data_IF_092307435806
#
_entry.id   IF_092307435806
#
_cell.length_a   1.000
_cell.length_b   1.000
_cell.length_c   1.000
_cell.angle_alpha   90.00
_cell.angle_beta   90.00
_cell.angle_gamma   90.00
#
_symmetry.space_group_name_H-M   'P 1'
#
loop_
_entity.id
_entity.type
_entity.pdbx_description
1 polymer ?
#
# COMPACT_ATOMS: atom_id res chain seq x y z
N UNK A 1 -16.74 32.82 -43.75
CA UNK A 1 -18.15 32.36 -43.32
C UNK A 1 -17.27 30.89 -42.47
N UNK A 2 -17.35 30.96 -41.37
CA UNK A 2 -16.80 29.30 -40.65
C UNK A 2 -17.76 28.37 -40.16
N UNK A 3 -16.96 26.85 -40.85
CA UNK A 3 -18.55 25.94 -40.90
C UNK A 3 -18.59 25.46 -38.87
N UNK A 4 -19.57 25.73 -38.97
CA UNK A 4 -19.64 24.67 -37.15
C UNK A 4 -20.32 23.98 -37.27
N UNK A 5 -19.56 22.59 -37.26
CA UNK A 5 -20.18 21.60 -37.23
C UNK A 5 -18.40 20.43 -37.07
N UNK A 6 -17.86 20.64 -36.30
CA UNK A 6 -17.17 19.26 -35.70
C UNK A 6 -17.69 18.91 -34.17
N UNK A 7 -18.83 18.04 -34.44
CA UNK A 7 -19.22 17.24 -33.39
C UNK A 7 -17.47 16.46 -32.76
N UNK A 8 -17.45 17.15 -31.39
CA UNK A 8 -16.68 16.18 -30.82
C UNK A 8 -17.49 14.84 -30.50
N UNK A 9 -16.80 13.72 -31.10
CA UNK A 9 -17.31 12.32 -30.68
C UNK A 9 -17.15 12.56 -29.13
N UNK A 10 -18.14 12.45 -28.32
CA UNK A 10 -17.74 11.75 -27.25
C UNK A 10 -17.69 10.13 -26.99
N UNK A 11 -16.28 10.05 -27.15
CA UNK A 11 -16.15 8.68 -26.44
C UNK A 11 -16.48 8.10 -25.58
N UNK A 12 -17.53 7.03 -25.86
CA UNK A 12 -18.51 6.19 -24.38
C UNK A 12 -17.15 5.81 -23.49
N UNK A 13 -17.70 5.66 -22.62
CA UNK A 13 -17.00 5.58 -21.50
C UNK A 13 -16.64 4.12 -21.62
N UNK A 14 -15.27 3.71 -21.99
CA UNK A 14 -14.61 1.80 -22.02
C UNK A 14 -15.59 0.94 -21.21
N UNK A 15 -16.18 0.22 -21.37
CA UNK A 15 -16.57 -0.48 -20.40
C UNK A 15 -15.61 -1.37 -19.26
N UNK A 16 -15.73 -0.89 -17.75
CA UNK A 16 -14.74 -1.51 -17.48
C UNK A 16 -15.33 -2.75 -16.76
N UNK A 17 -14.49 -3.90 -16.96
CA UNK A 17 -14.97 -5.44 -16.72
C UNK A 17 -14.11 -5.71 -15.30
N UNK A 18 -14.60 -6.77 -14.27
CA UNK A 18 -14.01 -7.37 -13.70
C UNK A 18 -13.52 -8.82 -13.65
N UNK A 19 -12.42 -8.94 -13.75
CA UNK A 19 -11.36 -9.83 -14.15
C UNK A 19 -11.34 -10.73 -12.54
N UNK A 20 -11.23 -12.14 -12.56
CA UNK A 20 -11.00 -12.68 -11.37
C UNK A 20 -10.14 -13.89 -11.89
N UNK A 21 -8.60 -13.51 -11.12
CA UNK A 21 -7.59 -14.56 -11.23
C UNK A 21 -7.75 -16.01 -10.29
N UNK A 22 -7.74 -17.14 -10.59
CA UNK A 22 -8.30 -18.11 -9.74
C UNK A 22 -7.41 -19.01 -9.57
N UNK A 23 -6.83 -19.62 -8.36
CA UNK A 23 -5.92 -20.66 -8.40
C UNK A 23 -6.51 -21.57 -7.66
N UNK A 24 -6.45 -22.76 -8.18
CA UNK A 24 -7.04 -23.88 -6.78
C UNK A 24 -5.78 -24.52 -6.13
N UNK A 25 -6.49 -25.35 -5.39
CA UNK A 25 -5.34 -26.11 -4.49
C UNK A 25 -4.83 -27.49 -5.01
N UNK A 26 -5.54 -28.13 -6.42
CA UNK A 26 -4.57 -28.55 -7.07
C UNK A 26 -3.66 -28.09 -8.33
N UNK A 27 -2.79 -26.86 -8.18
CA UNK A 27 -2.01 -25.92 -9.05
C UNK A 27 -2.75 -26.14 -10.04
N UNK A 28 -3.64 -25.34 -10.65
CA UNK A 28 -4.05 -25.01 -11.79
C UNK A 28 -5.27 -23.48 -11.20
N UNK A 29 -4.19 -22.73 -12.06
CA UNK A 29 -5.08 -21.24 -12.26
C UNK A 29 -5.67 -21.12 -13.62
N UNK A 30 -6.60 -20.06 -13.41
CA UNK A 30 -7.61 -19.80 -14.66
C UNK A 30 -8.37 -18.64 -14.36
N UNK A 31 -8.99 -17.82 -15.31
CA UNK A 31 -9.48 -16.77 -14.84
C UNK A 31 -11.00 -16.68 -15.11
N UNK A 32 -12.28 -15.89 -14.74
CA UNK A 32 -13.56 -15.76 -14.91
C UNK A 32 -13.90 -14.46 -14.91
N UNK A 33 -14.59 -14.08 -15.32
CA UNK A 33 -15.69 -12.65 -15.21
C UNK A 33 -16.56 -12.60 -13.67
N UNK A 34 -17.34 -11.85 -13.53
CA UNK A 34 -18.19 -11.26 -12.76
C UNK A 34 -19.13 -12.26 -12.10
N UNK A 35 -19.50 -12.74 -13.28
CA UNK A 35 -20.49 -14.14 -13.46
C UNK A 35 -20.16 -15.46 -13.27
N UNK A 36 -18.99 -15.84 -13.47
CA UNK A 36 -18.34 -16.90 -13.11
C UNK A 36 -17.82 -17.64 -14.37
N UNK A 37 -18.00 -17.08 -15.68
CA UNK A 37 -17.78 -17.47 -16.49
C UNK A 37 -16.46 -17.74 -17.17
N UNK A 38 -15.63 -18.56 -17.46
CA UNK A 38 -14.30 -18.86 -18.13
C UNK A 38 -13.95 -17.65 -18.90
N UNK A 39 -13.23 -17.02 -19.40
CA UNK A 39 -12.98 -15.73 -20.13
C UNK A 39 -11.76 -16.59 -20.88
N UNK A 40 -10.95 -17.42 -20.65
CA UNK A 40 -10.15 -18.24 -21.46
C UNK A 40 -9.98 -19.92 -21.59
N UNK A 41 -9.63 -20.17 -22.36
CA UNK A 41 -9.68 -21.83 -22.40
C UNK A 41 -8.32 -22.41 -21.78
N UNK A 42 -7.14 -21.29 -22.13
CA UNK A 42 -5.82 -21.93 -21.03
C UNK A 42 -5.88 -21.75 -19.89
N UNK A 43 -5.34 -22.99 -19.49
CA UNK A 43 -5.24 -23.08 -17.55
C UNK A 43 -3.91 -23.11 -17.62
N UNK A 44 -2.95 -22.29 -16.46
CA UNK A 44 -1.59 -22.39 -16.25
C UNK A 44 -1.70 -22.91 -14.97
N UNK A 45 -0.13 -23.22 -14.25
CA UNK A 45 -0.23 -23.67 -13.11
C UNK A 45 0.02 -22.78 -11.97
N UNK A 46 -0.11 -21.20 -12.24
CA UNK A 46 -0.37 -20.34 -11.17
C UNK A 46 -0.59 -19.03 -12.34
N UNK A 47 -1.79 -18.18 -11.43
CA UNK A 47 -1.93 -16.39 -12.11
C UNK A 47 -1.94 -15.17 -11.40
N UNK A 48 -1.60 -14.46 -11.81
CA UNK A 48 -1.84 -13.27 -10.70
C UNK A 48 -3.31 -12.59 -11.34
N UNK A 49 -3.67 -11.43 -10.47
CA UNK A 49 -4.40 -10.14 -11.41
C UNK A 49 -3.62 -9.81 -12.35
N UNK A 50 -4.51 -9.11 -12.64
CA UNK A 50 -4.45 -8.21 -14.27
C UNK A 50 -3.32 -6.52 -13.37
N UNK A 51 -2.62 -6.55 -13.85
CA UNK A 51 -1.92 -4.82 -13.53
C UNK A 51 -1.25 -4.35 -14.86
N UNK A 52 -1.84 -3.25 -14.76
CA UNK A 52 -1.17 -2.48 -16.21
C UNK A 52 -1.82 -3.16 -17.89
N UNK A 53 -2.72 -3.92 -17.38
CA UNK A 53 -3.23 -4.89 -19.04
C UNK A 53 -2.72 -5.81 -19.39
N UNK A 54 -1.70 -7.00 -17.85
CA UNK A 54 -0.77 -7.82 -17.95
C UNK A 54 -1.33 -8.57 -17.01
N UNK A 55 -1.18 -10.33 -16.93
CA UNK A 55 -1.40 -10.86 -15.86
C UNK A 55 0.09 -11.92 -15.59
N UNK A 56 0.72 -11.94 -14.59
CA UNK A 56 1.69 -12.77 -15.05
C UNK A 56 1.27 -14.46 -14.84
N UNK A 57 1.33 -15.49 -15.47
CA UNK A 57 1.35 -17.02 -15.58
C UNK A 57 2.46 -17.87 -15.39
N UNK A 58 2.09 -18.97 -14.57
CA UNK A 58 3.25 -20.16 -14.02
C UNK A 58 2.59 -21.21 -15.45
N UNK A 59 3.78 -21.68 -16.05
CA UNK A 59 3.44 -22.84 -16.79
C UNK A 59 4.94 -23.45 -16.76
N UNK A 60 5.42 -24.55 -16.04
CA UNK A 60 6.13 -25.85 -16.26
C UNK A 60 7.69 -25.21 -15.25
N UNK A 61 6.83 -24.46 -14.26
CA UNK A 61 8.13 -23.93 -13.45
C UNK A 61 8.74 -22.10 -13.83
N UNK A 62 7.93 -21.97 -15.25
CA UNK A 62 8.50 -20.55 -15.57
C UNK A 62 7.26 -19.65 -15.81
N UNK A 63 7.74 -18.23 -15.89
CA UNK A 63 6.67 -17.19 -15.63
C UNK A 63 6.95 -16.56 -16.70
N UNK A 64 5.39 -16.07 -17.22
CA UNK A 64 5.28 -15.36 -18.92
C UNK A 64 3.86 -14.40 -18.76
N UNK A 65 3.39 -13.99 -19.25
CA UNK A 65 2.37 -12.82 -18.93
C UNK A 65 1.35 -12.98 -20.41
N UNK A 66 0.33 -12.70 -20.05
CA UNK A 66 -0.71 -13.00 -20.97
C UNK A 66 -1.74 -11.13 -20.81
N UNK A 67 -1.89 -11.18 -21.99
CA UNK A 67 -3.29 -10.00 -21.97
C UNK A 67 -4.35 -10.01 -21.76
N UNK A 68 -5.21 -8.95 -21.32
CA UNK A 68 -6.27 -9.59 -21.08
C UNK A 68 -7.77 -9.93 -22.00
N UNK A 69 -6.81 -10.24 -23.42
CA UNK A 69 -7.59 -11.15 -23.85
C UNK A 69 -7.17 -12.47 -24.05
N UNK A 70 -6.55 -13.02 -23.06
CA UNK A 70 -5.74 -13.99 -22.75
C UNK A 70 -4.87 -14.76 -23.85
N UNK A 71 -4.60 -13.80 -24.83
CA UNK A 71 -3.30 -14.08 -25.49
C UNK A 71 -1.97 -14.24 -24.43
N UNK A 72 -0.98 -14.96 -24.81
CA UNK A 72 0.14 -15.10 -24.72
C UNK A 72 1.08 -14.13 -25.09
N UNK A 73 1.48 -13.10 -24.17
CA UNK A 73 1.98 -11.94 -24.94
C UNK A 73 3.44 -11.91 -24.61
N UNK A 74 4.21 -12.91 -23.78
CA UNK A 74 5.33 -13.33 -23.09
C UNK A 74 5.47 -14.83 -22.79
N UNK A 75 5.88 -15.23 -23.84
CA UNK A 75 6.15 -17.20 -23.18
C UNK A 75 6.86 -17.15 -21.82
N UNK A 76 5.99 -18.16 -21.29
CA UNK A 76 6.37 -19.01 -19.82
C UNK A 76 7.83 -19.28 -20.43
N UNK A 77 9.18 -18.77 -20.13
CA UNK A 77 10.64 -19.09 -19.90
C UNK A 77 11.35 -18.34 -19.22
N UNK A 78 10.97 -17.67 -18.16
CA UNK A 78 11.81 -16.74 -17.23
C UNK A 78 11.84 -17.48 -16.22
N UNK A 79 12.70 -17.42 -15.73
CA UNK A 79 13.01 -18.16 -13.70
C UNK A 79 12.35 -17.07 -12.89
N UNK A 80 12.37 -16.08 -13.13
CA UNK A 80 11.66 -14.89 -12.14
C UNK A 80 11.20 -13.80 -12.80
N UNK A 81 10.69 -12.98 -11.92
CA UNK A 81 9.99 -11.48 -12.33
C UNK A 81 9.42 -10.86 -11.02
N UNK A 82 9.67 -10.03 -10.82
CA UNK A 82 9.03 -8.94 -9.77
C UNK A 82 7.87 -8.95 -9.90
N UNK A 83 7.12 -9.28 -11.57
CA UNK A 83 5.45 -9.37 -12.06
C UNK A 83 4.67 -7.83 -11.98
N UNK A 84 5.15 -6.55 -12.04
CA UNK A 84 4.89 -5.77 -12.23
C UNK A 84 5.77 -4.77 -13.33
N UNK A 85 5.17 -4.20 -14.02
CA UNK A 85 6.00 -2.86 -14.72
C UNK A 85 6.53 -1.55 -14.37
N UNK A 86 7.27 -1.10 -14.40
CA UNK A 86 7.42 0.34 -14.02
C UNK A 86 8.33 0.77 -14.87
N UNK A 87 7.40 2.13 -15.39
CA UNK A 87 8.04 2.88 -16.90
C UNK A 87 8.24 1.69 -17.94
N UNK A 88 7.06 1.68 -18.48
CA UNK A 88 6.50 -0.03 -19.42
C UNK A 88 7.56 -1.14 -19.65
N UNK A 89 8.74 -1.17 -18.39
CA UNK A 89 9.73 -1.97 -18.43
C UNK A 89 9.84 -3.24 -16.91
N UNK A 90 9.88 -4.55 -17.35
CA UNK A 90 9.96 -5.34 -15.95
C UNK A 90 11.27 -6.15 -15.81
N UNK A 91 12.27 -6.43 -14.66
CA UNK A 91 12.82 -6.87 -14.73
C UNK A 91 12.53 -8.51 -14.98
N UNK A 92 13.02 -9.39 -14.97
CA UNK A 92 13.55 -10.75 -15.58
C UNK A 92 14.76 -11.62 -15.72
N UNK A 93 14.45 -12.68 -15.00
CA UNK A 93 16.04 -13.60 -14.69
C UNK A 93 15.73 -14.99 -15.89
N UNK A 94 16.68 -14.86 -16.40
CA UNK A 94 16.89 -16.38 -17.18
C UNK A 94 18.40 -16.77 -17.31
N UNK A 95 18.52 -18.07 -16.67
CA UNK A 95 19.90 -18.64 -16.14
C UNK A 95 20.65 -18.01 -15.15
N UNK A 96 20.19 -17.40 -13.80
CA UNK A 96 21.06 -16.62 -12.79
C UNK A 96 21.62 -15.52 -13.39
N UNK A 97 20.72 -14.80 -14.49
CA UNK A 97 21.02 -13.14 -14.65
C UNK A 97 19.89 -12.47 -15.24
N UNK A 98 19.69 -11.39 -14.78
CA UNK A 98 19.06 -10.33 -14.86
C UNK A 98 18.54 -9.70 -16.06
N UNK A 99 17.90 -8.94 -16.97
CA UNK A 99 17.93 -8.30 -17.66
C UNK A 99 16.03 -7.62 -18.00
N UNK A 100 15.89 -6.79 -18.80
CA UNK A 100 14.27 -6.31 -18.93
C UNK A 100 13.59 -6.66 -20.33
N UNK A 101 12.66 -6.80 -20.06
CA UNK A 101 11.66 -6.53 -21.11
C UNK A 101 10.56 -5.89 -21.42
N UNK A 102 10.34 -5.05 -21.77
CA UNK A 102 8.59 -4.19 -22.06
C UNK A 102 7.21 -5.29 -22.43
N UNK A 103 6.03 -4.22 -22.19
CA UNK A 103 4.66 -5.06 -22.45
C UNK A 103 4.09 -5.69 -23.03
N UNK A 104 5.34 -5.33 -24.20
CA UNK A 104 4.94 -6.49 -25.55
C UNK A 104 5.87 -7.90 -25.36
N UNK A 105 6.33 -7.97 -24.36
CA UNK A 105 7.56 -9.69 -24.32
C UNK A 105 8.73 -9.28 -25.21
N UNK A 106 9.10 -7.37 -25.78
CA UNK A 106 10.61 -7.79 -26.71
C UNK A 106 11.49 -7.37 -25.55
N UNK A 107 12.74 -8.12 -25.78
CA UNK A 107 13.54 -8.23 -24.88
C UNK A 107 14.41 -6.73 -25.14
N UNK A 108 14.30 -6.03 -23.95
CA UNK A 108 15.10 -4.83 -24.53
C UNK A 108 16.53 -4.27 -23.94
N UNK A 109 16.71 -5.39 -22.45
CA UNK A 109 17.91 -5.27 -22.22
C UNK A 109 18.33 -6.75 -22.16
N UNK A 110 19.22 -7.44 -22.66
CA UNK A 110 19.44 -8.90 -22.38
C UNK A 110 20.10 -9.12 -20.95
N UNK A 111 19.36 -10.58 -20.75
CA UNK A 111 19.12 -11.23 -18.98
C UNK A 111 21.25 -11.15 -19.26
N UNK A 112 22.08 -10.33 -18.36
CA UNK A 112 23.60 -10.21 -18.15
C UNK A 112 23.82 -9.47 -17.26
N UNK A 113 23.25 -8.73 -16.33
CA UNK A 113 23.63 -8.47 -14.58
C UNK A 113 23.20 -9.74 -14.05
N UNK A 114 24.04 -9.36 -12.93
CA UNK A 114 24.03 -10.25 -11.61
C UNK A 114 22.53 -9.91 -11.24
N UNK A 115 22.36 -8.87 -10.54
CA UNK A 115 21.28 -8.38 -10.00
C UNK A 115 21.18 -6.90 -10.66
N UNK A 116 19.69 -6.79 -11.00
CA UNK A 116 18.66 -5.48 -11.51
C UNK A 116 17.54 -4.99 -11.07
N UNK A 117 17.26 -4.19 -10.64
CA UNK A 117 15.98 -3.48 -9.49
C UNK A 117 15.53 -2.91 -10.75
N UNK A 118 14.28 -2.06 -10.23
CA UNK A 118 13.33 -1.52 -10.99
C UNK A 118 13.22 -0.31 -11.63
N UNK A 119 12.78 -0.01 -12.54
CA UNK A 119 13.38 1.71 -13.31
C UNK A 119 12.30 2.75 -12.43
N UNK A 120 12.86 3.97 -12.34
CA UNK A 120 12.88 4.99 -11.31
C UNK A 120 13.67 5.84 -12.09
N UNK A 121 12.42 7.28 -12.31
CA UNK A 121 12.73 8.57 -12.93
C UNK A 121 13.97 8.07 -14.64
N UNK A 122 13.73 7.34 -15.62
CA UNK A 122 14.60 7.06 -16.38
C UNK A 122 15.87 6.37 -16.17
N UNK A 123 15.68 5.51 -15.18
CA UNK A 123 17.29 5.03 -14.88
C UNK A 123 17.03 3.70 -13.61
N UNK A 124 17.53 2.57 -14.00
CA UNK A 124 17.93 1.19 -13.04
C UNK A 124 19.26 0.97 -12.25
N UNK A 125 19.58 0.76 -11.50
CA UNK A 125 20.33 -0.06 -10.77
C UNK A 125 20.37 -1.21 -11.40
N UNK A 126 22.14 -1.68 -11.70
CA UNK A 126 22.46 -2.87 -12.14
C UNK A 126 23.54 -3.48 -11.28
N UNK A 127 23.59 -4.54 -11.11
CA UNK A 127 24.67 -5.15 -11.05
C UNK A 127 25.73 -5.90 -11.60
N UNK A 128 27.33 -6.09 -11.67
CA UNK A 128 28.12 -6.79 -12.28
C UNK A 128 28.96 -6.90 -11.97
N UNK A 129 29.43 -8.15 -11.81
CA UNK A 129 30.62 -8.69 -10.61
C UNK A 129 30.83 -7.79 -9.22
N UNK A 130 29.62 -7.84 -9.01
CA UNK A 130 29.76 -7.48 -7.27
C UNK A 130 29.64 -5.97 -7.10
N UNK A 131 29.53 -5.28 -8.18
CA UNK A 131 29.35 -3.78 -8.15
C UNK A 131 28.23 -3.38 -8.93
N UNK A 132 27.59 -2.22 -7.89
CA UNK A 132 26.25 -1.69 -8.74
C UNK A 132 26.92 -0.26 -9.59
N UNK A 133 25.75 0.03 -10.64
CA UNK A 133 26.08 1.40 -11.69
C UNK A 133 24.51 1.60 -11.84
N UNK A 134 24.35 2.07 -13.20
CA UNK A 134 22.99 2.80 -13.41
C UNK A 134 23.50 2.39 -14.78
N UNK A 135 22.03 1.99 -15.31
CA UNK A 135 21.67 1.91 -16.88
C UNK A 135 20.42 2.59 -17.19
N UNK A 136 20.02 2.90 -18.14
CA UNK A 136 19.15 4.01 -19.08
C UNK A 136 18.04 2.94 -19.79
N UNK A 137 16.88 3.36 -19.85
CA UNK A 137 15.51 2.67 -20.14
C UNK A 137 15.99 2.08 -21.78
N UNK A 138 17.15 2.33 -22.13
CA UNK A 138 17.92 1.80 -23.70
C UNK A 138 18.59 0.87 -23.47
N UNK A 139 19.12 0.39 -22.22
CA UNK A 139 19.80 -0.49 -21.78
C UNK A 139 21.68 -0.16 -21.72
N UNK A 140 21.93 1.35 -21.97
CA UNK A 140 23.06 1.96 -22.19
C UNK A 140 23.40 2.36 -20.75
N UNK A 141 25.29 1.90 -20.49
CA UNK A 141 24.96 1.77 -18.93
C UNK A 141 25.59 3.68 -18.92
N UNK A 142 25.08 4.38 -18.02
CA UNK A 142 25.03 5.91 -17.36
C UNK A 142 25.98 6.03 -16.55
N UNK A 143 26.30 5.24 -15.52
CA UNK A 143 27.16 4.92 -14.50
C UNK A 143 27.67 4.11 -14.18
N UNK A 144 28.86 3.88 -14.62
CA UNK A 144 29.76 2.87 -14.42
C UNK A 144 29.32 1.40 -12.88
N UNK A 145 29.40 0.20 -13.26
CA UNK A 145 29.39 -0.48 -11.98
C UNK A 145 30.81 -0.47 -11.55
N UNK A 146 30.68 0.47 -10.23
CA UNK A 146 32.07 0.86 -9.55
C UNK A 146 31.78 0.88 -7.82
N UNK A 147 30.50 0.88 -7.86
CA UNK A 147 29.22 1.10 -5.95
C UNK A 147 29.47 -0.67 -5.73
N UNK A 148 29.64 -0.32 -4.13
CA UNK A 148 29.29 -1.51 -3.41
C UNK A 148 27.74 -1.77 -3.13
N UNK A 149 27.09 -0.85 -3.12
CA UNK A 149 25.61 -0.36 -3.58
C UNK A 149 24.98 0.70 -3.99
N UNK A 150 23.74 0.51 -4.66
CA UNK A 150 23.00 1.43 -4.98
C UNK A 150 21.48 1.67 -4.84
N UNK A 151 20.82 2.62 -4.84
CA UNK A 151 19.53 2.69 -4.67
C UNK A 151 18.93 3.32 -5.80
N UNK A 152 17.68 3.06 -6.28
CA UNK A 152 17.26 3.62 -6.77
C UNK A 152 16.90 5.51 -7.57
N UNK A 153 16.82 6.08 -8.19
CA UNK A 153 16.99 7.31 -8.23
C UNK A 153 15.44 7.93 -7.76
N UNK A 154 15.47 9.33 -7.12
CA UNK A 154 14.38 9.75 -6.39
C UNK A 154 14.82 11.68 -6.48
N UNK A 155 13.98 12.41 -6.99
CA UNK A 155 14.23 13.64 -7.01
C UNK A 155 15.58 13.74 -7.69
N UNK A 156 15.87 12.99 -8.47
CA UNK A 156 17.05 13.03 -9.70
C UNK A 156 18.63 12.66 -9.27
N UNK A 157 18.06 12.28 -7.74
CA UNK A 157 19.52 11.85 -6.72
C UNK A 157 19.29 10.42 -6.82
N UNK A 158 20.41 9.75 -6.51
CA UNK A 158 20.31 8.37 -5.71
C UNK A 158 21.41 8.07 -4.40
N UNK A 159 20.93 7.24 -3.58
CA UNK A 159 22.19 7.00 -2.59
C UNK A 159 22.78 5.66 -2.92
N UNK A 160 24.40 5.75 -2.60
CA UNK A 160 25.29 4.68 -3.26
C UNK A 160 26.27 4.96 -1.84
N UNK A 161 26.33 3.27 -2.13
CA UNK A 161 27.58 2.73 -1.04
C UNK A 161 28.76 2.82 -1.63
N UNK A 162 30.36 3.36 -1.29
CA UNK A 162 31.74 3.14 -1.54
C UNK A 162 32.65 2.79 -0.42
N UNK A 163 33.23 1.70 0.00
CA UNK A 163 34.22 1.18 1.01
C UNK A 163 33.34 1.74 2.10
N UNK A 164 31.79 1.05 2.42
CA UNK A 164 31.55 1.39 3.63
C UNK A 164 30.89 2.17 3.97
N UNK A 165 30.70 3.32 3.21
CA UNK A 165 30.06 4.91 3.58
C UNK A 165 29.46 5.17 2.76
N UNK A 166 28.17 5.77 2.77
CA UNK A 166 27.34 6.42 1.94
C UNK A 166 27.06 7.54 1.00
N UNK A 167 26.83 7.71 0.15
CA UNK A 167 26.85 9.37 -0.65
C UNK A 167 25.97 9.40 -1.50
N UNK A 168 25.99 10.50 -2.17
CA UNK A 168 24.90 10.80 -3.48
C UNK A 168 25.79 11.16 -4.57
N UNK A 169 24.76 11.06 -5.60
CA UNK A 169 24.94 10.68 -7.05
C UNK A 169 23.64 11.61 -7.78
N UNK A 170 24.01 12.56 -8.46
CA UNK A 170 23.20 12.71 -9.61
C UNK A 170 23.06 11.55 -10.72
N UNK A 171 22.40 12.29 -12.07
CA UNK A 171 21.71 11.11 -13.29
C UNK A 171 22.88 11.14 -13.73
N UNK A 172 23.83 12.21 -13.77
CA UNK A 172 25.03 12.11 -14.84
C UNK A 172 26.04 11.14 -14.02
N UNK A 173 25.73 10.99 -12.56
CA UNK A 173 26.87 10.07 -11.84
C UNK A 173 28.18 11.30 -11.40
N UNK A 174 27.85 12.42 -11.27
CA UNK A 174 28.63 13.38 -10.72
C UNK A 174 28.12 13.36 -8.85
N UNK A 175 28.96 13.91 -8.55
CA UNK A 175 29.24 12.87 -6.65
C UNK A 175 28.40 14.71 -6.21
N UNK A 176 26.86 14.68 -5.39
CA UNK A 176 26.32 15.40 -4.54
C UNK A 176 27.42 15.69 -3.56
N UNK A 177 27.03 14.85 -2.71
CA UNK A 177 27.73 14.33 -1.58
C UNK A 177 28.44 13.24 -1.29
N UNK A 178 29.85 13.24 -0.78
CA UNK A 178 30.70 12.40 -0.87
C UNK A 178 30.36 11.05 -0.08
N UNK A 179 30.50 9.85 -0.03
CA UNK A 179 30.66 8.84 0.28
C UNK A 179 31.55 8.90 2.08
N UNK A 180 31.08 9.67 2.76
CA UNK A 180 31.35 9.54 3.86
C UNK A 180 30.29 9.40 5.14
N UNK A 181 29.46 9.32 4.93
CA UNK A 181 27.98 8.84 5.80
C UNK A 181 27.72 7.18 6.16
N UNK A 182 27.81 6.67 7.33
CA UNK A 182 27.29 5.85 8.15
C UNK A 182 26.28 5.04 7.34
N UNK A 183 25.05 5.44 6.93
CA UNK A 183 24.10 5.11 6.20
C UNK A 183 23.20 6.50 6.09
N UNK A 184 22.79 6.07 4.98
CA UNK A 184 22.10 7.39 4.04
C UNK A 184 20.47 6.80 3.40
N UNK A 185 19.72 7.81 3.46
CA UNK A 185 18.40 7.45 2.93
C UNK A 185 18.28 8.12 1.84
N UNK A 186 17.30 7.75 0.72
CA UNK A 186 17.22 8.02 -0.24
C UNK A 186 16.03 9.85 0.13
N UNK A 187 16.43 10.92 -1.21
CA UNK A 187 15.48 11.72 -1.26
C UNK A 187 13.79 11.74 -0.79
N UNK A 188 13.43 12.67 0.12
CA UNK A 188 12.61 13.01 -0.19
C UNK A 188 11.85 14.50 0.02
N UNK A 189 11.00 15.41 -0.31
CA UNK A 189 10.53 16.31 -0.28
C UNK A 189 11.67 17.35 0.17
N UNK A 190 12.82 16.87 -0.79
CA UNK A 190 14.55 17.78 -1.23
C UNK A 190 15.23 17.72 -0.63
N UNK A 191 15.51 16.51 1.08
CA UNK A 191 16.29 16.12 2.00
C UNK A 191 16.11 15.01 1.86
N UNK A 192 17.35 14.80 2.38
CA UNK A 192 17.85 12.89 2.65
C UNK A 192 18.55 12.55 3.99
N UNK A 193 17.91 11.80 5.07
CA UNK A 193 18.27 11.38 6.02
C UNK A 193 19.98 10.80 5.47
N UNK A 194 21.03 11.15 6.23
CA UNK A 194 22.10 10.98 6.41
C UNK A 194 22.60 10.47 8.07
N UNK A 195 23.35 9.34 8.65
CA UNK A 195 23.96 8.97 9.84
C UNK A 195 25.43 9.08 9.88
N UNK A 196 25.89 9.80 11.10
CA UNK A 196 26.76 9.74 10.66
C UNK A 196 27.39 9.89 12.37
N UNK A 197 28.59 9.33 13.00
CA UNK A 197 28.87 8.79 14.38
C UNK A 197 27.76 8.47 15.14
N UNK A 198 26.57 7.10 14.74
CA UNK A 198 25.19 7.28 15.76
C UNK A 198 24.94 8.15 15.64
N UNK A 199 24.84 9.30 15.03
CA UNK A 199 23.46 10.05 14.75
C UNK A 199 23.09 10.66 13.44
N UNK A 200 21.69 10.94 13.53
CA UNK A 200 21.33 11.22 12.16
C UNK A 200 20.58 12.98 11.98
N UNK A 201 21.20 13.18 10.73
CA UNK A 201 20.79 14.71 10.19
C UNK A 201 20.15 14.67 9.01
N UNK A 202 20.21 15.85 8.23
CA UNK A 202 19.66 15.60 6.73
C UNK A 202 20.45 16.89 6.48
N UNK A 203 20.72 16.84 4.76
CA UNK A 203 21.13 17.42 3.79
C UNK A 203 20.60 17.15 2.53
N UNK A 204 20.51 18.87 2.16
CA UNK A 204 19.50 18.83 0.93
C UNK A 204 20.34 18.54 -0.45
N UNK A 205 19.27 18.67 -1.76
CA UNK A 205 19.58 17.93 -2.82
C UNK A 205 20.83 18.74 -3.45
N UNK A 206 21.60 20.04 -2.69
CA UNK A 206 22.92 20.17 -3.16
C UNK A 206 24.43 19.18 -2.19
N UNK A 207 23.64 18.72 -1.43
CA UNK A 207 24.80 17.76 -0.33
C UNK A 207 25.18 18.92 0.87
N UNK A 208 24.28 20.06 0.67
CA UNK A 208 24.32 21.17 2.15
C UNK A 208 23.94 20.58 3.19
N UNK A 209 24.62 20.44 3.99
CA UNK A 209 23.85 20.06 5.49
C UNK A 209 22.43 21.02 5.85
N UNK A 210 21.65 20.37 6.69
CA UNK A 210 20.12 21.87 6.62
C UNK A 210 20.17 21.57 8.17
N UNK A 211 20.30 19.90 8.86
CA UNK A 211 20.28 19.44 9.86
C UNK A 211 21.35 18.89 10.34
N UNK A 212 22.62 19.10 11.16
CA UNK A 212 23.54 18.19 11.65
C UNK A 212 23.23 17.04 12.36
N UNK A 213 24.01 15.99 12.14
CA UNK A 213 23.92 14.83 12.76
C UNK A 213 23.64 14.38 14.05
N UNK A 214 22.80 15.31 14.88
CA UNK A 214 22.65 14.95 16.48
C UNK A 214 21.41 14.39 16.38
N UNK A 215 20.39 13.72 15.83
CA UNK A 215 19.32 12.99 16.81
C UNK A 215 19.77 11.25 16.11
N UNK A 216 19.01 10.50 17.50
CA UNK A 216 19.27 9.28 17.52
C UNK A 216 18.49 8.83 16.71
N UNK A 217 17.24 9.05 15.97
CA UNK A 217 16.97 8.21 14.89
C UNK A 217 15.96 9.69 14.50
N UNK A 218 15.64 9.77 13.36
CA UNK A 218 14.70 10.40 12.25
C UNK A 218 13.73 9.67 11.37
N UNK A 219 12.49 10.37 11.56
CA UNK A 219 11.91 9.86 9.91
C UNK A 219 12.14 10.40 8.89
N UNK A 220 11.13 9.87 7.49
CA UNK A 220 11.36 10.61 6.52
C UNK A 220 10.69 11.90 6.61
N UNK A 221 10.86 13.07 5.44
CA UNK A 221 9.57 13.94 5.66
C UNK A 221 8.72 13.73 4.69
N UNK A 222 7.54 14.18 5.05
CA UNK A 222 6.04 14.33 5.42
C UNK A 222 5.37 15.24 5.19
N UNK A 223 4.57 15.91 4.26
CA UNK A 223 4.17 17.27 4.27
C UNK A 223 4.80 18.23 5.18
N UNK A 224 6.30 18.57 4.80
CA UNK A 224 6.83 19.43 5.19
C UNK A 224 7.26 19.11 6.88
N UNK A 225 7.28 17.73 7.48
CA UNK A 225 7.42 17.37 8.72
C UNK A 225 7.97 16.58 8.71
N UNK A 226 9.11 15.68 9.69
CA UNK A 226 10.03 15.08 10.21
C UNK A 226 9.87 14.53 11.37
N UNK A 227 9.48 13.53 12.02
CA UNK A 227 9.66 13.16 13.52
C UNK A 227 11.01 12.55 13.78
N UNK A 228 11.85 14.02 14.99
CA UNK A 228 13.20 13.55 15.05
C UNK A 228 13.34 12.55 16.41
N UNK A 229 13.90 11.59 17.12
CA UNK A 229 13.95 11.75 18.83
C UNK A 229 15.64 11.91 18.81
N UNK A 230 15.64 12.01 20.26
CA UNK A 230 16.91 12.66 20.85
C UNK A 230 16.86 12.93 22.39
N UNK A 231 17.61 12.02 22.94
CA UNK A 231 17.52 11.46 24.15
C UNK A 231 16.50 10.80 25.05
N UNK A 232 16.14 9.64 23.63
CA UNK A 232 14.93 8.56 23.88
C UNK A 232 13.73 9.55 24.00
N UNK A 233 13.55 10.48 23.69
CA UNK A 233 12.28 11.43 23.19
C UNK A 233 12.17 11.94 21.67
N UNK A 234 11.24 11.52 21.66
CA UNK A 234 10.66 12.09 20.06
C UNK A 234 9.76 13.06 20.20
N UNK A 235 10.26 13.99 18.91
CA UNK A 235 9.80 15.58 18.53
C UNK A 235 9.79 15.61 17.33
N UNK A 236 9.26 16.64 16.46
CA UNK A 236 9.03 17.32 15.38
C UNK A 236 10.08 17.98 15.00
N UNK A 237 10.75 18.30 13.96
CA UNK A 237 11.01 19.65 12.76
C UNK A 237 10.20 19.53 11.73
N UNK A 238 10.66 20.78 11.06
CA UNK A 238 10.43 21.08 9.58
C UNK A 238 11.47 21.22 8.81
N UNK A 239 11.54 21.26 7.27
CA UNK A 239 12.10 21.15 6.31
C UNK A 239 13.81 22.35 6.74
N UNK A 240 13.35 23.58 7.52
CA UNK A 240 14.24 23.72 7.80
C UNK A 240 15.16 23.58 8.95
N UNK A 241 14.87 22.18 9.85
CA UNK A 241 15.93 21.83 10.90
C UNK A 241 14.74 22.52 11.99
N UNK A 242 14.03 23.74 12.09
CA UNK A 242 13.23 24.13 13.48
C UNK A 242 12.60 23.19 13.78
N UNK A 243 12.45 23.42 14.92
CA UNK A 243 12.14 22.46 15.75
C UNK A 243 10.20 23.12 15.91
N UNK A 244 9.43 22.11 15.61
CA UNK A 244 8.34 22.31 15.68
C UNK A 244 7.12 22.14 16.88
N UNK A 245 7.64 20.87 17.62
CA UNK A 245 7.37 20.23 18.54
C UNK A 245 8.47 19.37 19.52
N UNK A 246 9.07 19.78 20.90
CA UNK A 246 10.17 19.21 21.77
C UNK A 246 10.23 17.77 21.73
N UNK A 247 11.32 17.18 21.99
CA UNK A 247 11.46 16.06 22.19
C UNK A 247 11.26 15.58 23.70
N UNK A 248 9.78 15.76 23.82
CA UNK A 248 9.28 15.34 25.01
C UNK A 248 8.64 13.93 25.04
N UNK A 249 8.10 13.39 23.88
CA UNK A 249 7.08 12.36 23.85
C UNK A 249 7.98 10.79 23.90
N UNK A 250 7.39 10.25 24.53
CA UNK A 250 7.57 8.55 24.41
C UNK A 250 7.98 7.83 23.56
N UNK A 251 6.66 8.22 22.66
CA UNK A 251 6.69 7.66 21.42
C UNK A 251 5.70 8.66 19.95
N UNK A 252 6.49 8.50 18.73
CA UNK A 252 5.50 9.43 18.27
C UNK A 252 5.56 9.09 16.25
N UNK A 253 4.49 8.81 15.71
CA UNK A 253 4.28 8.59 14.34
C UNK A 253 4.42 10.32 13.77
N UNK A 254 4.78 9.74 12.39
CA UNK A 254 4.46 10.87 11.09
C UNK A 254 3.00 11.35 11.23
N UNK A 255 2.94 12.53 10.44
CA UNK A 255 1.57 13.43 10.32
C UNK A 255 0.74 12.57 9.33
N UNK A 256 -0.37 12.39 9.96
CA UNK A 256 -1.25 11.88 8.82
C UNK A 256 -2.76 12.95 8.58
N UNK A 257 -3.28 13.36 7.54
CA UNK A 257 -4.26 14.23 7.78
C UNK A 257 -3.99 15.54 8.79
N UNK A 258 -2.98 16.12 8.58
CA UNK A 258 -2.60 16.96 9.72
C UNK A 258 -2.72 16.74 10.71
N UNK A 259 -2.72 15.72 11.46
CA UNK A 259 -1.79 15.08 12.91
C UNK A 259 -1.18 14.35 13.20
N UNK A 260 -0.55 14.37 13.78
CA UNK A 260 0.67 12.80 14.26
C UNK A 260 -0.18 12.75 15.79
N UNK A 261 0.09 11.11 15.74
CA UNK A 261 0.07 10.88 17.14
C UNK A 261 0.94 10.78 18.03
N UNK A 262 1.30 10.82 18.99
CA UNK A 262 1.92 11.06 20.34
C UNK A 262 1.60 10.31 21.78
N UNK A 263 2.94 9.94 22.09
CA UNK A 263 2.69 8.99 23.27
C UNK A 263 3.56 9.87 24.23
N UNK A 264 2.96 10.09 25.43
CA UNK A 264 3.62 10.55 26.81
C UNK A 264 3.11 9.62 28.16
N UNK A 265 3.97 8.86 29.10
CA UNK A 265 3.69 8.39 30.15
C UNK A 265 2.50 7.54 29.87
N UNK A 266 2.82 6.31 28.88
CA UNK A 266 2.09 5.12 28.95
C UNK A 266 0.68 5.91 28.33
N UNK A 267 0.15 7.19 27.57
CA UNK A 267 -0.49 7.80 27.49
C UNK A 267 -0.46 8.32 26.27
N UNK A 268 -1.83 7.85 24.86
CA UNK A 268 -1.73 8.46 24.07
C UNK A 268 -2.26 10.24 23.82
N UNK A 269 -2.16 10.71 22.53
CA UNK A 269 -2.87 12.14 22.34
C UNK A 269 -2.61 12.48 20.62
N UNK A 270 -3.10 13.64 20.39
CA UNK A 270 -2.45 14.08 18.93
C UNK A 270 -2.11 15.59 19.45
N UNK A 271 -0.95 15.85 18.24
CA UNK A 271 -0.44 16.97 18.18
C UNK A 271 -1.05 17.63 16.50
N UNK A 272 -0.93 18.61 16.40
CA UNK A 272 -1.28 19.33 15.14
C UNK A 272 -0.13 20.10 14.62
N UNK A 273 0.26 20.13 12.62
CA UNK A 273 1.30 20.77 12.26
C UNK A 273 1.49 21.89 13.36
N UNK A 274 1.38 22.84 13.89
CA UNK A 274 2.46 23.42 14.67
C UNK A 274 2.52 23.33 15.90
N UNK A 275 2.52 21.85 16.18
CA UNK A 275 3.28 21.09 17.31
C UNK A 275 2.18 21.83 18.49
N UNK A 276 1.16 22.29 18.03
CA UNK A 276 -0.20 22.19 19.61
C UNK A 276 -0.62 21.02 19.51
N UNK A 277 -0.84 20.50 21.43
CA UNK A 277 -1.64 19.64 21.76
C UNK A 277 -3.21 19.82 21.44
N UNK A 278 -4.12 18.85 20.33
CA UNK A 278 -5.51 19.13 19.88
C UNK A 278 -5.94 18.05 20.77
N UNK A 279 -5.58 16.63 21.18
CA UNK A 279 -6.05 15.66 21.91
C UNK A 279 -5.06 15.27 23.13
N UNK A 280 -5.23 15.54 24.37
CA UNK A 280 -4.16 15.50 25.70
C UNK A 280 -3.65 14.02 25.54
N UNK A 281 -2.75 13.23 26.29
CA UNK A 281 -1.92 12.33 26.34
C UNK A 281 -2.73 11.21 27.14
N UNK A 282 -3.77 11.18 27.43
CA UNK A 282 -5.10 10.53 28.26
C UNK A 282 -5.63 9.40 27.72
N UNK A 283 -5.03 8.38 26.38
CA UNK A 283 -6.18 7.86 26.29
C UNK A 283 -5.07 6.30 26.26
N UNK A 284 -5.39 5.05 26.27
CA UNK A 284 -4.93 4.01 26.64
C UNK A 284 -4.38 3.58 25.20
N UNK A 285 -5.58 3.95 24.23
CA UNK A 285 -4.99 3.75 23.00
C UNK A 285 -5.69 4.71 21.89
N UNK A 286 -4.87 5.08 20.59
CA UNK A 286 -5.94 5.45 20.07
C UNK A 286 -5.36 4.94 18.13
N UNK A 287 -5.87 5.30 17.11
CA UNK A 287 -5.63 5.17 15.58
C UNK A 287 -5.99 5.73 14.60
N UNK A 288 -5.69 5.53 13.90
CA UNK A 288 -5.26 6.76 12.91
C UNK A 288 -6.85 7.24 12.51
N UNK A 289 -7.11 8.63 11.90
CA UNK A 289 -8.05 8.75 11.56
C UNK A 289 -8.76 8.07 10.23
N UNK A 290 -10.12 7.96 10.06
CA UNK A 290 -11.17 7.70 9.33
C UNK A 290 -12.29 8.44 9.12
N UNK A 291 -12.51 9.08 7.72
CA UNK A 291 -13.91 9.69 7.72
C UNK A 291 -13.64 10.96 9.17
N UNK A 292 -12.85 11.70 9.74
CA UNK A 292 -12.60 13.18 10.41
C UNK A 292 -12.58 12.03 11.78
N UNK A 293 -12.50 11.15 11.99
CA UNK A 293 -13.00 10.35 13.24
C UNK A 293 -11.84 9.90 13.49
N UNK A 294 -11.14 9.61 14.76
CA UNK A 294 -10.71 8.77 15.31
C UNK A 294 -10.87 7.58 16.73
N UNK A 295 -10.87 6.25 16.08
CA UNK A 295 -11.05 5.34 17.46
C UNK A 295 -10.20 5.66 18.92
N UNK A 296 -10.62 5.79 20.17
CA UNK A 296 -9.80 6.19 21.33
C UNK A 296 -9.97 5.48 22.14
N UNK A 297 -9.64 4.67 22.65
CA UNK A 297 -9.75 3.94 24.23
C UNK A 297 -9.74 5.05 25.40
N UNK A 298 -10.39 4.70 26.30
CA UNK A 298 -9.92 5.11 27.72
C UNK A 298 -10.77 4.84 29.28
N UNK A 299 -10.43 3.91 29.97
CA UNK A 299 -11.10 3.48 30.80
C UNK A 299 -11.69 2.12 30.30
N UNK A 300 -10.75 1.16 29.73
CA UNK A 300 -10.91 -0.02 28.84
C UNK A 300 -12.59 0.45 28.23
N UNK A 301 -12.93 1.93 28.10
CA UNK A 301 -13.67 1.47 26.85
C UNK A 301 -13.67 1.97 25.68
N UNK A 302 -14.14 1.86 24.62
CA UNK A 302 -13.92 2.85 23.15
C UNK A 302 -14.71 3.99 22.97
N UNK A 303 -14.47 4.86 22.16
CA UNK A 303 -14.97 6.12 21.72
C UNK A 303 -14.36 6.75 20.35
N UNK A 304 -15.01 8.07 20.08
CA UNK A 304 -14.40 8.38 19.02
C UNK A 304 -13.96 9.89 19.33
N UNK A 305 -13.49 10.93 18.70
CA UNK A 305 -12.80 12.27 18.86
C UNK A 305 -12.82 12.33 17.40
N UNK A 306 -12.83 14.00 17.13
CA UNK A 306 -12.94 13.97 16.06
C UNK A 306 -11.58 14.95 15.76
N UNK A 307 -11.36 16.00 14.79
CA UNK A 307 -10.27 16.29 14.44
C UNK A 307 -9.63 17.63 15.20
N UNK A 308 -10.61 18.12 15.73
CA UNK A 308 -10.32 19.26 17.02
C UNK A 308 -9.87 18.63 18.10
N UNK A 309 -9.94 17.41 18.08
CA UNK A 309 -9.64 16.77 19.90
C UNK A 309 -10.85 16.29 20.57
N UNK A 310 -12.27 16.78 19.62
CA UNK A 310 -13.57 16.73 21.01
C UNK A 310 -13.99 15.58 20.72
N UNK A 311 -14.33 14.85 22.30
CA UNK A 311 -15.26 13.53 22.04
C UNK A 311 -16.61 13.36 21.84
N UNK A 312 -16.82 13.35 20.07
CA UNK A 312 -17.58 13.32 19.65
C UNK A 312 -18.92 12.03 19.85
N UNK A 313 -17.98 10.94 20.01
CA UNK A 313 -18.43 9.76 20.83
C UNK A 313 -17.57 9.06 22.13
N UNK A 314 -18.86 9.00 23.17
CA UNK A 314 -18.60 8.73 24.61
C UNK A 314 -17.45 7.69 24.40
N UNK A 315 -16.45 7.03 25.32
CA UNK A 315 -15.80 6.27 25.52
C UNK A 315 -16.83 5.02 26.09
N UNK A 316 -17.96 4.46 25.86
CA UNK A 316 -18.78 3.81 26.45
C UNK A 316 -18.79 1.91 25.76
N UNK A 317 -18.38 1.85 24.68
CA UNK A 317 -18.34 0.35 24.05
C UNK A 317 -17.76 -0.16 24.05
N UNK A 318 -17.59 -1.60 24.43
CA UNK A 318 -16.79 -3.14 24.42
C UNK A 318 -15.77 -3.11 23.70
N UNK A 319 -16.26 -2.91 22.48
CA UNK A 319 -15.25 -2.52 21.40
C UNK A 319 -16.10 -1.70 20.24
N UNK A 320 -15.12 -1.31 19.10
CA UNK A 320 -15.71 -0.36 18.47
C UNK A 320 -14.39 -0.57 17.24
N UNK A 321 -14.58 -0.46 15.81
CA UNK A 321 -13.69 -0.52 14.83
C UNK A 321 -14.12 0.84 13.94
N UNK A 322 -13.14 1.17 13.14
CA UNK A 322 -12.97 2.38 12.18
C UNK A 322 -14.43 2.59 11.43
N UNK A 323 -14.75 4.27 11.06
CA UNK A 323 -15.87 4.21 10.22
C UNK A 323 -15.76 4.23 9.12
N UNK A 324 -16.46 3.62 8.34
CA UNK A 324 -16.58 3.16 6.74
C UNK A 324 -17.69 3.16 6.08
N UNK A 325 -17.97 4.09 5.42
CA UNK A 325 -18.76 4.88 4.75
C UNK A 325 -19.97 4.93 5.59
N UNK A 326 -19.95 6.46 6.51
CA UNK A 326 -20.74 7.14 7.64
C UNK A 326 -20.95 5.90 8.49
N UNK A 327 -20.27 4.68 8.88
CA UNK A 327 -20.93 3.82 9.86
C UNK A 327 -20.08 3.35 10.38
N UNK A 328 -19.58 2.97 12.02
CA UNK A 328 -18.70 2.48 12.63
C UNK A 328 -19.48 1.02 13.76
N UNK A 329 -18.98 -0.11 13.08
CA UNK A 329 -19.08 -1.48 14.23
C UNK A 329 -18.70 -0.94 15.64
N UNK A 330 -19.69 -1.34 16.36
CA UNK A 330 -19.61 -0.98 18.10
C UNK A 330 -20.10 -2.14 18.79
N UNK A 331 -19.67 -2.71 19.96
CA UNK A 331 -19.37 -3.66 20.71
C UNK A 331 -20.41 -3.30 21.79
N UNK A 332 -21.54 -3.57 22.61
CA UNK A 332 -21.84 -3.35 24.14
C UNK A 332 -22.89 -4.56 24.40
N UNK A 333 -22.07 -5.27 25.69
CA UNK A 333 -22.66 -6.19 26.23
C UNK A 333 -22.66 -7.46 25.02
N UNK A 334 -21.23 -7.69 24.88
CA UNK A 334 -20.83 -8.43 24.34
C UNK A 334 -21.99 -8.86 22.37
N UNK A 335 -22.69 -8.03 22.31
CA UNK A 335 -23.57 -7.40 20.58
C UNK A 335 -22.71 -6.44 20.14
N UNK A 336 -22.99 -7.15 18.86
CA UNK A 336 -22.08 -5.54 17.83
C UNK A 336 -23.55 -5.73 17.20
N UNK A 337 -23.20 -3.79 16.44
CA UNK A 337 -24.06 -3.32 16.34
C UNK A 337 -23.56 -2.10 15.42
N UNK A 338 -24.15 -0.98 14.95
CA UNK A 338 -23.51 -0.06 14.06
C UNK A 338 -23.42 1.77 14.59
N UNK A 339 -23.31 2.84 14.42
CA UNK A 339 -23.35 4.19 15.01
C UNK A 339 -23.07 4.86 13.88
N UNK A 340 -23.56 5.64 13.84
CA UNK A 340 -23.19 6.87 12.76
C UNK A 340 -22.36 7.91 13.29
N UNK A 341 -21.52 8.57 12.47
CA UNK A 341 -20.56 10.06 12.82
C UNK A 341 -21.33 11.12 14.00
N UNK A 342 -22.82 10.75 14.54
CA UNK A 342 -23.04 11.36 15.32
C UNK A 342 -23.19 10.59 16.72
N UNK A 343 -22.73 9.49 16.52
CA UNK A 343 -22.95 8.51 17.61
C UNK A 343 -24.44 8.19 18.32
N UNK A 344 -25.12 8.20 17.24
CA UNK A 344 -26.70 7.46 17.17
C UNK A 344 -26.88 6.27 16.57
N UNK A 345 -27.00 4.98 17.15
CA UNK A 345 -27.33 4.10 16.89
C UNK A 345 -28.05 3.31 16.01
N UNK A 346 -27.65 3.07 14.55
CA UNK A 346 -28.29 2.76 13.10
C UNK A 346 -28.67 1.69 13.18
N UNK A 347 -28.05 0.72 13.70
CA UNK A 347 -28.13 -0.50 13.71
C UNK A 347 -28.35 -1.15 15.34
N UNK A 348 -28.99 -1.74 16.14
CA UNK A 348 -28.96 -2.17 16.99
C UNK A 348 -27.61 -3.35 17.71
N UNK A 349 -26.94 -3.44 18.73
CA UNK A 349 -25.97 -4.54 18.97
C UNK A 349 -26.87 -5.50 19.53
N UNK A 350 -26.81 -6.72 18.29
CA UNK A 350 -27.78 -8.04 18.39
C UNK A 350 -26.68 -8.88 17.72
N UNK A 351 -25.75 -8.57 17.08
CA UNK A 351 -25.37 -9.25 16.28
C UNK A 351 -24.21 -10.40 17.06
N UNK A 352 -23.63 -11.20 16.82
CA UNK A 352 -22.67 -12.14 17.64
C UNK A 352 -21.29 -11.39 17.25
N UNK A 353 -21.40 -11.07 15.77
CA UNK A 353 -19.76 -10.49 15.36
C UNK A 353 -20.55 -9.63 13.82
N UNK A 354 -19.36 -8.30 13.81
CA UNK A 354 -19.71 -7.34 12.37
C UNK A 354 -18.64 -7.20 12.00
N UNK A 355 -18.58 -6.70 10.75
CA UNK A 355 -17.33 -5.80 9.85
C UNK A 355 -17.67 -4.76 9.41
N UNK A 356 -16.92 -4.01 9.30
CA UNK A 356 -16.91 -1.91 8.47
C UNK A 356 -17.90 -2.53 7.28
N UNK A 357 -18.65 -1.56 7.00
CA UNK A 357 -18.91 -1.36 5.77
C UNK A 357 -18.60 -1.38 4.66
N UNK A 358 -18.48 -1.81 3.55
CA UNK A 358 -17.72 -1.59 2.27
C UNK A 358 -18.94 -2.15 1.05
N UNK A 359 -18.78 -0.98 0.18
CA UNK A 359 -20.39 -1.23 -1.23
C UNK A 359 -21.57 -1.11 -0.40
N UNK A 360 -21.96 -0.68 0.57
CA UNK A 360 -23.28 -0.31 0.94
C UNK A 360 -23.45 -2.15 1.78
N UNK A 361 -22.47 -2.96 2.12
CA UNK A 361 -22.53 -3.95 2.93
C UNK A 361 -21.91 -4.22 3.87
N UNK A 362 -22.22 -4.69 4.87
CA UNK A 362 -21.28 -5.19 6.25
C UNK A 362 -21.59 -7.05 6.77
N UNK A 363 -20.46 -7.34 6.85
CA UNK A 363 -20.80 -8.80 6.93
C UNK A 363 -21.31 -8.63 8.67
N UNK A 364 -22.38 -9.72 8.97
CA UNK A 364 -22.96 -9.74 10.40
C UNK A 364 -23.11 -11.17 10.67
N UNK A 365 -23.15 -11.25 11.77
CA UNK A 365 -23.36 -12.93 12.41
C UNK A 365 -24.61 -12.60 13.70
N UNK A 366 -25.77 -13.16 13.41
CA UNK A 366 -26.74 -13.17 14.13
C UNK A 366 -26.92 -14.58 14.94
N UNK A 367 -25.83 -15.32 15.02
CA UNK A 367 -25.94 -16.94 15.26
C UNK A 367 -25.39 -18.04 15.12
N UNK A 368 -23.67 -17.38 14.97
CA UNK A 368 -22.94 -18.87 14.89
C UNK A 368 -22.52 -18.58 13.46
N UNK A 369 -23.49 -18.04 12.39
CA UNK A 369 -23.22 -17.72 10.64
C UNK A 369 -23.19 -16.30 10.31
N UNK A 370 -22.20 -16.08 9.35
CA UNK A 370 -22.17 -15.12 8.46
C UNK A 370 -22.88 -14.67 7.98
N UNK A 371 -23.48 -13.69 7.02
CA UNK A 371 -24.18 -12.97 6.24
C UNK A 371 -23.62 -11.59 5.68
N UNK A 372 -24.67 -10.90 5.19
CA UNK A 372 -24.45 -9.54 5.23
C UNK A 372 -25.85 -8.21 4.61
N UNK A 373 -26.11 -7.61 5.82
CA UNK A 373 -26.61 -6.74 6.07
C UNK A 373 -26.25 -5.58 5.09
N UNK A 374 -27.80 -4.38 4.74
CA UNK A 374 -27.35 -3.13 3.99
C UNK A 374 -27.08 -2.03 5.61
N UNK A 375 -26.91 -0.83 5.20
CA UNK A 375 -26.72 0.16 6.28
C UNK A 375 -27.81 0.80 7.20
N UNK A 376 -29.29 0.35 6.95
CA UNK A 376 -30.42 0.01 7.48
C UNK A 376 -30.66 -1.18 8.20
N UNK A 377 -29.29 -2.15 8.24
CA UNK A 377 -29.51 -3.69 8.97
C UNK A 377 -30.41 -4.53 8.79
N UNK A 378 -31.16 -4.75 7.42
CA UNK A 378 -31.53 -5.32 6.44
C UNK A 378 -30.74 -6.27 6.21
N UNK A 379 -31.08 -7.80 6.32
CA UNK A 379 -29.96 -9.08 5.63
C UNK A 379 -30.60 -9.00 4.09
N UNK A 380 -29.13 -8.70 3.01
CA UNK A 380 -29.55 -8.99 1.90
C UNK A 380 -28.84 -10.43 1.39
N UNK A 381 -27.25 -10.36 2.15
CA UNK A 381 -27.16 -12.22 1.83
C UNK A 381 -27.07 -12.88 2.90
N UNK A 382 -28.07 -13.80 3.24
CA UNK A 382 -28.19 -14.94 4.07
C UNK A 382 -27.06 -15.50 4.81
N UNK A 383 -27.52 -15.12 6.32
CA UNK A 383 -26.34 -15.80 7.49
C UNK A 383 -25.99 -17.31 7.52
N UNK A 384 -24.88 -17.73 6.47
CA UNK A 384 -25.17 -19.21 6.11
C UNK A 384 -23.45 -19.44 6.28
N UNK A 385 -22.83 -18.71 6.35
CA UNK A 385 -21.24 -18.91 6.00
C UNK A 385 -20.98 -19.01 6.97
N UNK A 386 -19.59 -19.58 7.17
CA UNK A 386 -18.72 -19.68 9.12
C UNK A 386 -18.21 -18.57 8.69
N UNK A 387 -17.40 -18.01 7.92
CA UNK A 387 -17.34 -16.82 7.64
C UNK A 387 -17.14 -15.73 6.30
N UNK A 388 -17.43 -14.80 6.20
CA UNK A 388 -17.16 -13.51 5.33
C UNK A 388 -16.59 -12.25 5.67
N UNK A 389 -16.02 -11.85 4.72
CA UNK A 389 -15.13 -10.97 4.21
C UNK A 389 -15.75 -9.69 3.37
N UNK A 390 -15.25 -8.15 3.73
CA UNK A 390 -16.07 -7.39 3.27
C UNK A 390 -15.53 -7.75 1.80
N UNK A 391 -16.60 -6.74 0.89
CA UNK A 391 -17.15 -6.67 -0.38
C UNK A 391 -16.02 -5.72 -1.12
N UNK A 392 -15.37 -6.33 -2.37
CA UNK A 392 -14.90 -5.26 -3.03
C UNK A 392 -14.60 -5.45 -4.61
N UNK A 393 -15.22 -4.45 -4.89
CA UNK A 393 -15.84 -4.49 -6.61
C UNK A 393 -16.52 -5.46 -6.91
N UNK A 394 -17.69 -5.41 -6.24
CA UNK A 394 -18.42 -6.03 -6.22
C UNK A 394 -18.59 -7.72 -6.12
N UNK A 395 -17.27 -8.35 -5.09
CA UNK A 395 -17.35 -9.50 -5.33
C UNK A 395 -16.92 -9.27 -3.72
N UNK A 396 -17.26 -10.66 -2.63
CA UNK A 396 -16.70 -11.07 -1.57
C UNK A 396 -16.35 -12.64 -1.19
N UNK A 397 -15.44 -12.64 -0.93
CA UNK A 397 -14.41 -13.87 0.07
C UNK A 397 -15.36 -14.91 1.01
N UNK A 398 -16.05 -15.52 1.03
CA UNK A 398 -16.47 -16.42 2.16
C UNK A 398 -16.43 -17.71 2.26
N UNK A 399 -16.69 -18.40 3.83
CA UNK A 399 -16.62 -19.65 3.73
C UNK A 399 -17.47 -20.34 4.14
N UNK A 400 -17.69 -21.49 3.41
CA UNK A 400 -18.79 -21.96 4.16
C UNK A 400 -18.42 -23.95 3.93
N UNK A 401 -18.73 -24.66 5.09
CA UNK A 401 -18.13 -26.13 5.20
C UNK A 401 -16.57 -26.04 4.84
N UNK A 402 -15.73 -25.25 5.37
CA UNK A 402 -14.43 -25.06 5.46
C UNK A 402 -13.79 -25.52 3.91
N UNK A 403 -14.66 -24.42 2.65
CA UNK A 403 -14.58 -24.73 1.24
C UNK A 403 -14.73 -23.40 0.99
N UNK A 404 -13.63 -22.37 0.12
CA UNK A 404 -13.90 -20.63 -0.03
C UNK A 404 -14.93 -20.84 -1.09
N UNK A 405 -15.13 -19.35 -1.23
CA UNK A 405 -16.18 -19.39 -2.18
C UNK A 405 -15.82 -17.25 -2.74
N UNK A 406 -16.29 -17.21 -3.91
CA UNK A 406 -16.49 -15.72 -4.04
C UNK A 406 -18.14 -15.51 -4.53
N UNK A 407 -18.46 -15.06 -4.11
CA UNK A 407 -19.79 -14.22 -4.25
C UNK A 407 -20.32 -12.62 -4.97
N UNK A 408 -21.05 -12.19 -5.72
CA UNK A 408 -21.51 -11.02 -5.50
C UNK A 408 -22.09 -10.50 -4.70
N UNK A 409 -22.85 -9.17 -4.57
CA UNK A 409 -23.74 -8.76 -3.81
C UNK A 409 -25.20 -9.00 -3.58
N UNK A 410 -25.19 -9.99 -4.14
CA UNK A 410 -26.89 -10.96 -3.97
C UNK A 410 -26.55 -11.95 -3.51
N UNK A 411 -25.16 -12.50 -2.68
CA UNK A 411 -24.75 -13.96 -2.66
C UNK A 411 -24.88 -15.21 -3.94
N UNK A 412 -24.67 -14.58 -4.71
CA UNK A 412 -24.84 -15.24 -6.21
C UNK A 412 -22.80 -16.28 -5.98
N UNK A 413 -22.68 -17.30 -6.11
CA UNK A 413 -21.73 -17.69 -6.22
C UNK A 413 -21.13 -17.60 -7.41
N UNK A 414 -20.06 -17.26 -7.44
CA UNK A 414 -19.59 -16.49 -8.52
C UNK A 414 -18.22 -17.77 -8.89
N UNK A 415 -17.49 -17.93 -7.91
CA UNK A 415 -15.99 -19.21 -7.77
C UNK A 415 -16.68 -19.64 -6.56
N UNK A 416 -16.73 -21.39 -7.01
CA UNK A 416 -16.51 -22.35 -5.92
C UNK A 416 -15.43 -22.87 -5.97
N UNK A 417 -14.97 -23.31 -4.24
CA UNK A 417 -13.71 -24.13 -3.83
C UNK A 417 -13.02 -23.81 -4.80
N UNK A 418 -12.67 -22.42 -4.20
CA UNK A 418 -11.11 -21.43 -4.83
C UNK A 418 -10.27 -21.96 -2.91
N UNK A 419 -8.86 -21.73 -3.11
CA UNK A 419 -8.28 -21.32 -2.09
C UNK A 419 -8.11 -19.85 -1.10
N UNK A 420 -7.50 -19.90 0.16
CA UNK A 420 -7.63 -18.55 0.77
C UNK A 420 -6.86 -17.39 0.02
N UNK A 421 -5.74 -18.19 -0.24
CA UNK A 421 -4.22 -17.48 -0.32
C UNK A 421 -4.38 -16.56 -1.60
N UNK A 422 -4.35 -17.42 -2.86
CA UNK A 422 -4.35 -17.27 -3.96
C UNK A 422 -5.82 -16.89 -4.76
N UNK A 423 -6.66 -16.46 -4.28
CA UNK A 423 -7.77 -15.66 -5.51
C UNK A 423 -7.55 -13.92 -5.05
N UNK A 424 -7.73 -13.50 -6.62
CA UNK A 424 -7.51 -12.47 -6.60
C UNK A 424 -8.24 -11.77 -7.51
N UNK A 425 -8.74 -10.50 -7.80
CA UNK A 425 -9.37 -9.86 -8.80
C UNK A 425 -9.03 -8.52 -9.36
N UNK A 426 -9.56 -7.77 -10.40
CA UNK A 426 -8.86 -6.60 -11.17
C UNK A 426 -9.63 -6.13 -11.64
N UNK A 427 -10.13 -4.58 -11.49
CA UNK A 427 -11.04 -4.64 -12.70
C UNK A 427 -10.36 -3.79 -13.68
N UNK A 428 -10.50 -4.39 -14.89
CA UNK A 428 -9.66 -3.99 -15.86
C UNK A 428 -10.48 -3.20 -17.23
N UNK A 429 -10.00 -2.02 -17.62
CA UNK A 429 -10.57 -1.45 -19.10
C UNK A 429 -10.24 -2.42 -20.64
N UNK A 430 -11.71 -2.32 -20.93
CA UNK A 430 -11.55 -3.29 -22.02
C UNK A 430 -11.37 -2.05 -23.28
#
# INVERSE_FOLDING_TARGET
MANPNEQVAEQSPKASKVIIAVNTPNGVGYFVDSEGHFLFKKQFEEVSKFTEGLAHVEQNGKIGFINTQGEVVIPCIYDWTVGWFSEGLTSVEQNGKRGYINTKGEVVIPCMYDDADWFSEGFAPVEQNGKWGYINTQGEMVIPCIYDNAASFSEGLACVEQNGKWGFINTKGEVIAPCIYDDAENFSEGLASVEQNDKWGFINTKGEVVVPCMYDKVGYFHKGLACVKQNDKWGFINTKGEVIAPCIYDDAENFFEGLARVEQNGKYGYINTQGEEVAPCIYDRVFDFSEGLVLVKQNDKWGFINTQGELVVPCIYDHAGDFSEGLAHVEQNGKWGFINAKGEVVVPCIYDGAGSFSEGLAAANPGGKSGYINTQGEVVVPCIYDAAWPFSDGLAKVLQNDKWSIINTQGKVIVAECTRASTSWSVVEL
#
